data_IF_445952367949
#
_entry.id   IF_445952367949
#
_cell.length_a   1.000
_cell.length_b   1.000
_cell.length_c   1.000
_cell.angle_alpha   90.00
_cell.angle_beta   90.00
_cell.angle_gamma   90.00
#
_symmetry.space_group_name_H-M   'P 1'
#
loop_
_entity.id
_entity.type
_entity.pdbx_description
1 polymer ?
#
# COMPACT_ATOMS: atom_id res chain seq x y z
N UNK A 1 5.18 -27.84 11.61
CA UNK A 1 6.01 -26.72 11.05
C UNK A 1 6.90 -26.13 12.05
N UNK A 2 7.39 -26.30 13.04
CA UNK A 2 8.53 -25.78 13.74
C UNK A 2 9.51 -24.48 13.08
N UNK A 3 9.52 -23.78 12.08
CA UNK A 3 10.71 -22.69 12.08
C UNK A 3 10.78 -21.62 13.34
N UNK A 4 11.63 -21.68 13.22
CA UNK A 4 11.82 -20.62 14.74
C UNK A 4 11.74 -19.22 14.09
N UNK A 5 10.82 -18.71 14.48
CA UNK A 5 10.39 -17.80 13.85
C UNK A 5 11.10 -16.03 15.10
N UNK A 6 11.21 -15.09 14.86
CA UNK A 6 12.01 -13.83 15.05
C UNK A 6 10.87 -13.44 15.95
N UNK A 7 11.53 -13.23 17.29
CA UNK A 7 10.51 -11.63 17.95
C UNK A 7 11.04 -10.50 18.09
N UNK A 8 10.49 -9.89 16.84
CA UNK A 8 11.12 -8.09 16.26
C UNK A 8 10.56 -8.20 17.66
N UNK A 9 11.77 -7.26 18.71
CA UNK A 9 11.43 -5.98 19.54
C UNK A 9 11.29 -4.64 19.08
N UNK A 10 11.48 -4.73 17.80
CA UNK A 10 11.19 -3.89 16.97
C UNK A 10 9.95 -2.98 16.48
N UNK A 11 8.83 -3.16 16.32
CA UNK A 11 7.66 -2.44 16.01
C UNK A 11 6.30 -2.80 17.06
N UNK A 12 6.22 -1.64 17.55
CA UNK A 12 4.89 -1.56 18.46
C UNK A 12 3.59 -1.40 17.13
N UNK A 13 4.30 -1.28 15.84
CA UNK A 13 3.30 -1.59 15.19
C UNK A 13 3.19 -3.21 14.87
N UNK A 14 4.00 -3.95 14.59
CA UNK A 14 3.78 -5.57 14.96
C UNK A 14 3.10 -5.70 16.05
N UNK A 15 3.10 -5.52 17.36
CA UNK A 15 2.54 -5.23 18.21
C UNK A 15 0.98 -5.45 18.01
N UNK A 16 0.77 -4.71 17.30
CA UNK A 16 -0.93 -4.30 16.84
C UNK A 16 -1.15 -5.05 15.46
N UNK A 17 -0.61 -5.22 15.03
CA UNK A 17 -0.84 -5.74 13.45
C UNK A 17 -0.41 -7.10 13.44
N UNK A 18 -1.64 -7.99 13.42
CA UNK A 18 -1.17 -9.46 14.11
C UNK A 18 -1.34 -10.33 12.72
N UNK A 19 -1.14 -9.46 11.05
CA UNK A 19 -1.30 -10.17 9.99
C UNK A 19 -0.13 -10.59 9.53
N UNK A 20 0.85 -10.36 10.35
CA UNK A 20 1.99 -11.05 9.94
C UNK A 20 1.97 -12.76 10.44
N UNK A 21 2.44 -13.56 9.27
CA UNK A 21 2.13 -15.14 9.46
C UNK A 21 3.17 -15.53 11.00
N UNK A 22 4.34 -14.78 10.76
CA UNK A 22 5.18 -15.75 12.17
C UNK A 22 5.39 -14.96 13.40
N UNK A 23 3.85 -14.35 13.35
CA UNK A 23 3.26 -13.63 15.10
C UNK A 23 2.34 -14.55 15.42
N UNK A 24 2.15 -14.64 16.48
CA UNK A 24 1.17 -15.69 17.33
C UNK A 24 -0.16 -14.33 17.16
N UNK A 25 -0.58 -14.63 16.64
CA UNK A 25 -2.30 -14.21 16.46
C UNK A 25 -3.30 -14.60 17.15
N UNK A 26 -3.39 -13.64 18.39
CA UNK A 26 -4.47 -13.66 19.53
C UNK A 26 -6.11 -13.79 19.05
N UNK A 27 -6.36 -14.47 17.70
CA UNK A 27 -7.46 -15.01 16.94
C UNK A 27 -7.83 -16.31 16.99
N UNK A 28 -9.12 -16.84 16.92
CA UNK A 28 -9.09 -18.36 17.53
C UNK A 28 -10.09 -18.73 15.87
N UNK A 29 -10.14 -20.01 15.24
CA UNK A 29 -10.96 -20.39 14.90
C UNK A 29 -12.72 -19.51 15.03
N UNK A 30 -12.77 -19.95 16.39
CA UNK A 30 -13.88 -19.17 16.59
C UNK A 30 -14.39 -17.61 16.70
N UNK A 31 -13.27 -17.35 16.52
CA UNK A 31 -13.46 -15.62 16.42
C UNK A 31 -13.41 -15.44 14.97
N UNK A 32 -12.96 -16.05 13.89
CA UNK A 32 -13.46 -16.33 12.82
C UNK A 32 -15.00 -16.48 11.85
N UNK A 33 -15.06 -17.53 12.73
CA UNK A 33 -16.44 -18.14 12.36
C UNK A 33 -17.54 -17.13 12.73
N UNK A 34 -17.73 -16.31 14.20
CA UNK A 34 -18.32 -15.29 14.78
C UNK A 34 -17.91 -14.26 13.82
N UNK A 35 -16.73 -13.58 12.86
CA UNK A 35 -16.79 -12.97 11.84
C UNK A 35 -17.69 -12.68 11.05
N UNK A 36 -17.58 -14.07 10.22
CA UNK A 36 -18.27 -14.62 9.04
C UNK A 36 -19.41 -14.71 9.50
N UNK A 37 -20.16 -15.44 10.54
CA UNK A 37 -21.43 -14.78 10.70
C UNK A 37 -21.86 -13.39 10.86
N UNK A 38 -21.41 -12.62 11.86
CA UNK A 38 -21.35 -11.38 11.59
C UNK A 38 -21.91 -10.60 10.54
N UNK A 39 -21.53 -10.97 9.47
CA UNK A 39 -21.28 -10.36 8.30
C UNK A 39 -22.04 -11.41 7.45
N UNK A 40 -23.11 -12.34 7.90
CA UNK A 40 -24.12 -13.14 7.13
C UNK A 40 -23.16 -13.73 6.03
N UNK A 41 -22.26 -14.09 5.95
CA UNK A 41 -21.06 -14.63 4.83
C UNK A 41 -21.06 -16.06 5.04
N UNK A 42 -21.52 -17.16 6.00
CA UNK A 42 -21.52 -18.27 6.23
C UNK A 42 -22.23 -19.05 4.91
N UNK A 43 -22.76 -18.66 4.44
CA UNK A 43 -23.69 -19.44 3.71
C UNK A 43 -22.80 -19.43 2.06
N UNK A 44 -22.08 -18.06 1.49
CA UNK A 44 -21.32 -18.09 0.28
C UNK A 44 -20.09 -17.96 1.10
N UNK A 45 -19.52 -18.83 1.87
CA UNK A 45 -18.42 -19.60 2.69
C UNK A 45 -18.11 -20.05 1.71
N UNK A 46 -17.02 -20.79 0.91
CA UNK A 46 -16.71 -22.08 0.59
C UNK A 46 -16.85 -23.49 1.55
N UNK A 47 -17.40 -24.37 0.91
CA UNK A 47 -17.07 -25.89 2.05
C UNK A 47 -16.42 -26.05 2.58
N UNK A 48 -15.28 -25.92 2.22
CA UNK A 48 -13.75 -26.13 2.22
C UNK A 48 -13.31 -25.66 3.64
N UNK A 49 -13.74 -24.38 3.58
CA UNK A 49 -13.50 -23.39 4.39
C UNK A 49 -13.92 -23.77 5.58
N UNK A 50 -15.48 -23.65 5.58
CA UNK A 50 -16.54 -23.89 6.74
C UNK A 50 -15.94 -25.45 7.41
N UNK A 51 -16.05 -26.53 6.50
CA UNK A 51 -15.10 -27.61 7.07
C UNK A 51 -13.98 -27.59 7.63
N UNK A 52 -12.84 -27.08 7.56
CA UNK A 52 -11.55 -26.59 8.10
C UNK A 52 -12.11 -26.15 9.34
N UNK A 53 -12.74 -24.95 9.34
CA UNK A 53 -13.46 -23.78 10.74
C UNK A 53 -13.78 -25.36 11.65
N UNK A 54 -14.60 -25.50 11.45
CA UNK A 54 -15.70 -26.28 12.00
C UNK A 54 -14.96 -27.64 12.65
N UNK A 55 -13.83 -28.33 11.50
CA UNK A 55 -12.70 -29.16 12.63
C UNK A 55 -12.09 -28.70 13.10
N UNK A 56 -11.69 -27.42 13.73
CA UNK A 56 -11.14 -26.77 14.76
C UNK A 56 -10.45 -27.46 15.98
N UNK A 57 -9.43 -27.57 16.16
CA UNK A 57 -9.26 -28.63 17.50
C UNK A 57 -7.58 -28.26 17.92
N UNK A 58 -7.22 -28.06 19.10
CA UNK A 58 -5.90 -28.14 19.37
C UNK A 58 -4.79 -28.23 18.04
N UNK A 59 -4.50 -29.13 17.10
CA UNK A 59 -3.92 -29.43 16.26
C UNK A 59 -3.96 -28.55 15.00
N UNK A 60 -5.04 -27.89 14.86
CA UNK A 60 -5.14 -26.76 14.09
C UNK A 60 -5.24 -25.57 14.02
N UNK A 61 -5.77 -25.36 15.48
CA UNK A 61 -5.61 -23.58 16.46
C UNK A 61 -4.56 -22.80 15.56
N UNK A 62 -4.92 -21.64 16.04
CA UNK A 62 -3.30 -21.02 15.86
C UNK A 62 -3.13 -20.88 17.01
N UNK A 63 -1.30 -21.01 17.23
CA UNK A 63 0.00 -20.73 18.05
C UNK A 63 -1.24 -19.45 19.39
N UNK A 64 -1.14 -20.63 20.14
CA UNK A 64 -1.19 -19.24 21.68
C UNK A 64 -0.06 -18.32 21.95
N UNK A 65 -0.69 -16.99 22.69
CA UNK A 65 0.51 -16.14 22.62
C UNK A 65 1.72 -16.87 23.49
N UNK A 66 0.92 -17.64 24.85
CA UNK A 66 1.93 -18.60 25.81
C UNK A 66 2.47 -19.25 25.14
N UNK A 67 2.07 -20.23 24.10
CA UNK A 67 2.96 -21.24 23.45
C UNK A 67 4.07 -20.43 22.51
N UNK A 68 3.87 -19.49 21.75
CA UNK A 68 4.33 -18.37 20.91
C UNK A 68 5.81 -17.65 21.98
N UNK A 69 5.40 -17.52 23.05
CA UNK A 69 6.64 -16.84 24.32
C UNK A 69 7.64 -17.87 24.38
N UNK A 70 7.06 -19.84 24.68
CA UNK A 70 7.80 -20.70 24.92
C UNK A 70 8.98 -21.07 24.02
N UNK A 71 8.38 -20.07 22.42
CA UNK A 71 9.33 -20.95 21.59
C UNK A 71 10.85 -20.19 21.56
N UNK A 72 12.05 -20.69 21.60
CA UNK A 72 13.78 -20.09 21.87
C UNK A 72 13.66 -18.78 20.77
N UNK A 73 15.13 -18.52 21.16
CA UNK A 73 15.29 -17.23 20.68
C UNK A 73 15.17 -17.13 18.95
N UNK A 74 15.09 -16.18 18.48
CA UNK A 74 14.59 -16.33 16.83
C UNK A 74 14.81 -15.00 16.53
N UNK A 75 15.65 -14.91 15.26
CA UNK A 75 16.36 -13.50 14.96
C UNK A 75 15.21 -13.37 13.20
N UNK A 76 14.67 -12.04 13.19
CA UNK A 76 14.16 -11.05 12.23
C UNK A 76 15.27 -10.02 11.99
N UNK A 77 16.16 -9.82 10.59
CA UNK A 77 16.42 -8.83 10.74
C UNK A 77 15.82 -8.06 10.13
N UNK A 78 15.57 -6.67 10.18
CA UNK A 78 14.72 -5.23 9.44
C UNK A 78 16.21 -4.80 8.94
N UNK A 79 16.04 -4.61 7.79
CA UNK A 79 16.63 -3.76 6.34
C UNK A 79 16.51 -2.14 7.26
N UNK A 80 16.87 -2.31 8.25
CA UNK A 80 17.41 -0.61 8.62
C UNK A 80 16.77 0.08 9.11
N UNK A 81 16.49 0.73 10.00
CA UNK A 81 15.68 2.04 10.51
C UNK A 81 16.23 3.09 9.66
N UNK A 82 17.49 3.10 9.19
CA UNK A 82 18.21 4.41 8.70
C UNK A 82 17.99 4.24 7.27
N UNK A 83 17.60 3.45 6.72
CA UNK A 83 17.67 3.07 5.15
C UNK A 83 16.53 2.80 4.80
N UNK A 84 15.13 3.25 5.24
CA UNK A 84 14.16 2.94 4.98
C UNK A 84 13.94 4.45 3.55
N UNK A 85 12.81 4.05 2.78
CA UNK A 85 12.67 4.86 1.57
C UNK A 85 12.53 6.69 1.74
N UNK A 86 12.20 6.79 3.06
CA UNK A 86 12.27 8.06 3.18
C UNK A 86 13.45 9.19 3.74
N UNK A 87 14.42 8.55 4.52
CA UNK A 87 15.39 9.28 4.43
C UNK A 87 16.65 8.75 2.80
N UNK A 88 16.54 8.13 2.71
CA UNK A 88 17.00 7.71 1.24
C UNK A 88 16.46 8.83 0.09
N UNK A 89 15.26 9.18 0.09
CA UNK A 89 14.87 10.26 -0.78
C UNK A 89 15.05 11.45 -0.34
N UNK A 90 14.62 11.68 0.73
CA UNK A 90 14.95 13.04 1.52
C UNK A 90 17.36 13.10 1.36
N UNK A 91 18.17 12.34 1.66
CA UNK A 91 19.33 12.72 1.07
C UNK A 91 19.40 12.75 -0.13
N UNK A 92 18.62 12.00 -1.66
CA UNK A 92 19.19 12.04 -3.10
C UNK A 92 18.06 13.65 -3.17
N UNK A 93 17.23 13.73 -2.63
CA UNK A 93 16.11 15.34 -2.90
C UNK A 93 17.42 16.03 -2.47
N UNK A 94 18.41 16.43 -1.42
CA UNK A 94 18.77 17.07 -1.20
C UNK A 94 20.74 17.09 -2.12
N UNK A 95 20.88 16.05 -2.15
CA UNK A 95 22.01 16.04 -3.16
C UNK A 95 21.69 16.72 -4.80
N UNK A 96 20.78 16.21 -5.13
CA UNK A 96 20.03 17.27 -6.15
C UNK A 96 19.72 18.81 -5.97
N UNK A 97 20.08 19.56 -5.09
CA UNK A 97 19.17 20.87 -4.46
C UNK A 97 18.09 21.02 -4.11
N UNK A 98 17.27 20.17 -3.63
CA UNK A 98 15.53 20.16 -3.41
C UNK A 98 15.51 20.04 -1.83
N UNK A 99 14.78 21.06 -1.34
CA UNK A 99 14.51 20.47 0.14
C UNK A 99 13.42 19.24 0.12
N UNK A 100 13.17 18.71 0.83
CA UNK A 100 12.47 17.99 1.00
C UNK A 100 11.77 17.50 2.25
N UNK A 101 10.10 17.60 2.22
CA UNK A 101 9.35 17.44 3.22
C UNK A 101 8.59 16.23 3.25
N UNK A 102 8.37 15.34 4.60
CA UNK A 102 7.76 14.42 5.06
C UNK A 102 6.07 15.24 5.04
N UNK A 103 5.17 14.29 4.33
CA UNK A 103 4.10 15.37 4.89
C UNK A 103 3.11 14.11 6.11
N UNK A 104 3.23 12.78 5.37
CA UNK A 104 2.75 11.79 6.09
C UNK A 104 3.58 10.63 5.91
N UNK A 105 3.98 9.89 6.66
CA UNK A 105 4.48 8.47 7.19
C UNK A 105 3.05 7.35 7.29
N UNK A 106 1.79 7.68 6.86
CA UNK A 106 0.40 6.85 7.35
C UNK A 106 -0.24 7.35 6.53
N UNK A 107 -0.12 7.58 5.30
CA UNK A 107 -1.43 7.79 4.77
C UNK A 107 -2.03 6.69 4.20
N UNK A 108 -3.33 6.62 5.09
CA UNK A 108 -4.08 5.42 4.45
C UNK A 108 -5.85 6.32 4.29
N UNK A 109 -6.13 6.57 2.74
CA UNK A 109 -7.09 6.92 2.17
C UNK A 109 -7.48 6.20 0.76
N UNK A 110 -8.63 6.03 0.00
CA UNK A 110 -8.50 5.92 -1.16
C UNK A 110 -7.48 6.85 -2.07
N UNK A 111 -7.08 5.49 -2.52
CA UNK A 111 -5.90 6.30 -3.63
C UNK A 111 -6.25 7.38 -4.39
N UNK A 112 -7.39 7.51 -5.27
CA UNK A 112 -7.82 8.62 -6.04
C UNK A 112 -8.22 9.90 -5.51
N UNK A 113 -8.56 9.65 -4.13
CA UNK A 113 -8.71 10.75 -3.20
C UNK A 113 -7.22 11.71 -2.81
N UNK A 114 -6.74 10.67 -2.08
CA UNK A 114 -5.44 11.23 -1.90
C UNK A 114 -4.28 11.86 -2.94
N UNK A 115 -4.58 10.88 -4.12
CA UNK A 115 -3.86 11.71 -5.12
C UNK A 115 -4.25 12.72 -5.89
N UNK A 116 -5.71 13.39 -5.43
CA UNK A 116 -6.29 14.64 -6.06
C UNK A 116 -5.41 15.56 -4.71
N UNK A 117 -6.12 14.80 -3.56
CA UNK A 117 -5.33 16.33 -2.64
C UNK A 117 -3.85 16.16 -2.62
N UNK A 118 -2.89 15.68 -2.64
CA UNK A 118 -1.59 15.50 -3.12
C UNK A 118 -1.03 16.73 -4.21
N UNK A 119 -1.50 16.34 -5.20
CA UNK A 119 -2.16 17.39 -6.35
C UNK A 119 -2.40 18.55 -6.26
N UNK A 120 -3.24 18.76 -5.33
CA UNK A 120 -3.80 19.92 -4.90
C UNK A 120 -2.72 21.02 -4.22
N UNK A 121 -2.27 20.16 -2.91
CA UNK A 121 -0.94 20.86 -2.10
C UNK A 121 -0.18 21.46 -3.08
N UNK A 122 0.48 20.44 -4.25
CA UNK A 122 1.50 21.01 -5.06
C UNK A 122 1.22 21.95 -6.20
N UNK A 123 -0.01 22.10 -6.45
CA UNK A 123 -0.70 23.48 -7.25
C UNK A 123 -0.47 24.79 -6.14
N UNK A 124 -0.70 24.39 -4.62
CA UNK A 124 -0.55 25.24 -3.98
C UNK A 124 1.22 26.41 -3.83
N UNK A 125 1.63 24.61 -3.43
CA UNK A 125 2.90 25.07 -3.31
C UNK A 125 3.67 26.23 -4.51
N UNK A 126 3.40 25.54 -5.59
CA UNK A 126 4.01 26.06 -7.08
C UNK A 126 3.28 27.57 -7.54
N UNK A 127 1.98 28.05 -7.55
CA UNK A 127 0.87 28.80 -7.56
C UNK A 127 1.42 29.89 -6.27
N UNK A 128 1.48 29.56 -5.20
CA UNK A 128 1.07 30.61 -4.24
C UNK A 128 2.64 30.72 -3.29
N UNK A 129 3.43 29.73 -3.36
CA UNK A 129 4.81 29.72 -2.52
C UNK A 129 4.19 29.15 -1.21
N UNK A 130 2.89 27.98 -0.88
CA UNK A 130 2.84 28.08 0.44
C UNK A 130 1.92 26.83 0.45
N UNK A 131 1.59 26.16 1.38
CA UNK A 131 2.36 26.07 2.87
C UNK A 131 3.76 25.44 2.13
N UNK A 132 4.40 25.41 1.10
CA UNK A 132 5.91 25.14 0.97
C UNK A 132 5.92 26.12 -0.10
N UNK A 133 7.60 26.11 0.02
CA UNK A 133 8.26 27.15 -0.63
C UNK A 133 8.72 26.32 -2.08
N UNK A 134 8.19 26.18 -3.52
CA UNK A 134 9.66 25.46 -4.84
C UNK A 134 10.55 26.41 -4.62
N UNK A 135 11.25 25.36 -5.55
CA UNK A 135 11.23 24.22 -5.74
C UNK A 135 11.32 23.20 -4.14
N UNK A 136 10.65 22.03 -4.18
CA UNK A 136 10.47 21.42 -3.30
C UNK A 136 9.99 19.80 -3.62
N UNK A 137 10.83 18.81 -2.52
CA UNK A 137 10.21 17.41 -2.90
C UNK A 137 9.11 17.30 -1.25
N UNK A 138 8.05 17.02 -2.21
CA UNK A 138 6.79 16.17 -0.93
C UNK A 138 6.57 15.10 -0.92
N UNK A 139 7.14 14.32 0.39
CA UNK A 139 7.15 13.16 -0.02
C UNK A 139 6.22 12.17 1.04
N UNK A 140 5.32 11.00 0.61
CA UNK A 140 4.08 10.26 1.45
C UNK A 140 4.41 9.36 1.79
N UNK A 141 4.28 8.75 2.68
CA UNK A 141 4.26 7.24 2.51
C UNK A 141 2.80 6.74 3.31
N UNK A 142 2.87 5.04 2.92
CA UNK A 142 1.63 5.00 4.31
C UNK A 142 1.28 3.88 2.88
N UNK A 143 0.16 2.94 3.32
CA UNK A 143 -0.79 2.04 2.32
C UNK A 143 -2.21 2.42 1.86
N UNK A 144 -2.06 3.12 0.81
CA UNK A 144 -3.61 3.82 0.34
C UNK A 144 -4.50 2.23 0.24
N UNK A 145 -5.77 2.70 -0.22
CA UNK A 145 -6.86 1.15 -0.51
C UNK A 145 -7.48 2.03 -1.82
N UNK A 146 -7.91 0.49 -2.55
CA UNK A 146 -8.69 1.36 -3.61
C UNK A 146 -10.37 0.19 -3.63
N UNK A 147 -10.95 0.97 -3.66
CA UNK A 147 -12.66 0.07 -3.70
C UNK A 147 -12.84 -0.29 -5.35
N UNK A 148 -12.58 -1.32 -5.40
CA UNK A 148 -12.76 -2.40 -6.72
C UNK A 148 -14.29 -2.80 -6.51
N UNK A 149 -14.56 -2.03 -7.59
CA UNK A 149 -16.02 -2.13 -8.59
C UNK A 149 -16.34 -3.25 -9.16
N UNK A 150 -17.15 -3.76 -9.64
CA UNK A 150 -17.81 -5.15 -10.15
C UNK A 150 -16.89 -5.16 -11.60
N UNK A 151 -16.34 -4.11 -12.10
CA UNK A 151 -15.77 -4.22 -13.47
C UNK A 151 -14.25 -4.07 -13.00
N UNK A 152 -13.31 -4.39 -12.36
CA UNK A 152 -11.78 -3.87 -11.43
C UNK A 152 -11.25 -3.99 -12.64
N UNK A 153 -10.13 -3.20 -13.30
CA UNK A 153 -9.27 -3.03 -13.99
C UNK A 153 -7.79 -3.96 -13.52
N UNK A 154 -7.13 -4.21 -14.02
CA UNK A 154 -5.65 -4.55 -14.21
C UNK A 154 -4.56 -3.77 -12.83
N UNK A 155 -5.01 -2.67 -12.67
CA UNK A 155 -4.05 -1.68 -11.97
C UNK A 155 -4.16 -1.83 -10.39
N UNK A 156 -3.26 -0.82 -9.68
CA UNK A 156 -3.19 -0.50 -8.57
C UNK A 156 -2.98 0.43 -7.99
N UNK A 157 -3.23 0.74 -6.83
CA UNK A 157 -3.48 2.01 -5.96
C UNK A 157 -2.66 3.12 -5.96
N UNK A 158 -1.44 3.07 -6.41
CA UNK A 158 -0.32 3.75 -6.87
C UNK A 158 -0.92 4.08 -8.48
N UNK A 159 -0.88 3.51 -9.05
CA UNK A 159 -1.94 3.90 -10.49
C UNK A 159 -2.83 4.72 -10.69
N UNK A 160 -3.58 4.58 -9.94
CA UNK A 160 -4.98 4.95 -9.55
C UNK A 160 -4.86 6.71 -8.48
N UNK A 161 -4.29 6.62 -7.56
CA UNK A 161 -3.66 7.30 -7.20
C UNK A 161 -3.20 8.59 -8.36
N UNK A 162 -2.27 8.52 -9.03
CA UNK A 162 -1.02 8.82 -10.40
C UNK A 162 -2.15 9.69 -11.26
N UNK A 163 -3.49 8.73 -11.60
CA UNK A 163 -4.35 9.37 -12.93
C UNK A 163 -4.86 10.02 -11.78
N UNK A 164 -5.42 10.25 -10.87
CA UNK A 164 -6.45 11.37 -9.96
C UNK A 164 -5.24 12.73 -10.13
N UNK A 165 -4.04 12.45 -9.44
CA UNK A 165 -3.13 13.64 -9.52
C UNK A 165 -2.87 13.68 -10.96
N UNK A 166 -2.70 13.29 -11.98
CA UNK A 166 -2.51 13.94 -13.55
C UNK A 166 -3.83 14.94 -14.08
N UNK A 167 -5.23 14.24 -13.79
CA UNK A 167 -6.51 15.17 -13.93
C UNK A 167 -6.15 16.16 -12.79
N UNK A 168 -5.81 16.08 -12.13
CA UNK A 168 -5.66 18.07 -11.03
C UNK A 168 -4.35 18.70 -11.37
N UNK A 169 -3.52 18.87 -12.52
CA UNK A 169 -1.90 19.26 -12.71
C UNK A 169 -2.23 19.57 -14.09
N UNK A 170 -3.26 18.67 -15.17
CA UNK A 170 -3.24 19.25 -16.49
C UNK A 170 -2.82 20.35 -16.66
N UNK A 171 -1.99 20.86 -17.65
CA UNK A 171 -1.34 21.81 -17.88
C UNK A 171 -0.14 22.53 -17.05
N UNK A 172 0.32 21.90 -15.86
CA UNK A 172 0.94 22.49 -15.44
C UNK A 172 2.49 22.54 -15.43
N UNK A 173 3.39 23.38 -15.90
CA UNK A 173 4.60 22.85 -16.95
C UNK A 173 5.83 22.31 -15.69
N UNK A 174 5.71 22.29 -14.68
CA UNK A 174 6.24 22.41 -13.29
C UNK A 174 6.23 21.37 -12.01
N UNK A 175 5.23 20.56 -11.91
CA UNK A 175 5.26 19.85 -11.19
C UNK A 175 5.04 18.21 -11.83
N UNK A 176 5.98 17.50 -10.96
CA UNK A 176 5.83 16.24 -11.26
C UNK A 176 5.34 15.32 -10.10
N UNK A 177 4.18 13.69 -10.64
CA UNK A 177 4.05 13.41 -8.88
C UNK A 177 4.72 12.03 -9.90
N UNK A 178 5.12 11.39 -8.39
CA UNK A 178 5.49 9.73 -8.83
C UNK A 178 4.91 8.77 -7.43
N UNK A 179 4.35 7.80 -7.95
CA UNK A 179 3.51 6.92 -7.07
C UNK A 179 4.62 5.25 -6.95
N UNK A 180 4.96 4.44 -5.86
CA UNK A 180 5.56 3.64 -5.88
C UNK A 180 5.44 2.83 -5.20
N UNK A 181 4.86 1.23 -5.34
CA UNK A 181 4.70 0.11 -4.60
C UNK A 181 6.28 -0.09 -3.78
N UNK A 182 6.61 -0.42 -2.81
CA UNK A 182 7.86 -0.97 -2.24
C UNK A 182 7.64 -2.12 -1.54
N UNK A 183 6.68 -2.94 -1.83
CA UNK A 183 6.70 -4.86 -2.17
C UNK A 183 6.93 -5.32 -3.83
N UNK A 184 7.29 -4.35 -4.49
CA UNK A 184 7.32 -4.86 -5.84
C UNK A 184 6.00 -5.03 -6.84
N UNK A 185 4.87 -5.09 -6.43
CA UNK A 185 3.61 -5.21 -7.44
C UNK A 185 2.43 -4.16 -6.93
N UNK A 186 1.71 -3.64 -7.99
CA UNK A 186 0.23 -2.58 -8.13
C UNK A 186 -0.66 -3.05 -8.62
N UNK A 187 -1.47 -3.61 -7.47
CA UNK A 187 -2.88 -4.59 -7.93
C UNK A 187 -2.16 -5.70 -8.39
N UNK A 188 -3.26 -6.60 -9.44
CA UNK A 188 -3.44 -7.94 -9.85
C UNK A 188 -2.67 -7.85 -11.02
N UNK A 189 -2.21 -7.14 -11.94
CA UNK A 189 -1.21 -6.91 -12.87
C UNK A 189 -0.13 -6.85 -12.48
N UNK A 190 1.10 -7.90 -13.39
CA UNK A 190 2.64 -8.05 -13.04
C UNK A 190 2.44 -9.77 -12.20
N UNK A 191 1.47 -10.41 -11.95
CA UNK A 191 2.07 -11.42 -11.91
C UNK A 191 1.81 -12.12 -12.76
N UNK A 192 3.58 -13.17 -13.23
CA UNK A 192 4.34 -13.68 -14.35
C UNK A 192 3.43 -14.36 -14.53
N UNK A 193 1.96 -14.92 -15.26
CA UNK A 193 0.83 -15.63 -15.88
C UNK A 193 1.05 -15.20 -17.12
N UNK A 194 1.08 -16.09 -18.32
CA UNK A 194 0.89 -15.78 -19.84
C UNK A 194 -0.07 -15.42 -20.15
N UNK A 195 0.06 -14.24 -21.07
CA UNK A 195 -0.89 -13.30 -21.37
C UNK A 195 -1.27 -12.51 -20.39
N UNK A 196 -1.45 -12.28 -18.95
CA UNK A 196 -1.62 -10.80 -18.36
C UNK A 196 -0.47 -9.65 -18.72
N UNK A 197 -1.27 -8.57 -18.38
CA UNK A 197 -0.79 -7.21 -18.30
C UNK A 197 0.54 -7.48 -17.32
N UNK A 198 1.33 -6.52 -18.19
CA UNK A 198 2.58 -6.24 -17.00
C UNK A 198 2.03 -5.11 -16.17
N UNK A 199 1.96 -5.21 -14.87
CA UNK A 199 1.99 -4.36 -13.97
C UNK A 199 3.34 -3.10 -13.68
N UNK A 200 2.89 -2.32 -13.75
CA UNK A 200 4.72 -1.76 -12.89
C UNK A 200 4.18 -1.59 -11.77
N UNK A 201 5.19 -1.60 -10.56
CA UNK A 201 5.02 -1.09 -9.28
C UNK A 201 4.81 0.38 -9.05
N UNK A 202 4.74 0.94 -9.88
CA UNK A 202 4.62 2.32 -9.62
C UNK A 202 4.92 3.11 -11.37
N UNK A 203 4.97 4.53 -11.38
CA UNK A 203 5.09 5.08 -12.69
C UNK A 203 4.93 7.27 -12.21
N UNK A 204 5.15 8.01 -12.84
CA UNK A 204 5.16 8.90 -12.56
C UNK A 204 4.26 9.57 -13.88
N UNK A 205 3.72 11.25 -13.49
CA UNK A 205 2.85 11.68 -13.80
C UNK A 205 3.08 12.56 -14.12
N UNK A 206 2.57 13.95 -15.34
CA UNK A 206 3.01 15.43 -14.92
C UNK A 206 2.02 16.20 -15.73
N UNK A 207 2.32 17.35 -15.87
CA UNK A 207 1.49 18.05 -16.62
C UNK A 207 0.69 18.02 -18.27
N UNK A 208 1.29 17.38 -18.73
CA UNK A 208 1.69 16.96 -19.97
C UNK A 208 0.63 15.33 -20.43
N UNK A 209 0.66 14.66 -19.54
CA UNK A 209 0.18 12.83 -18.86
C UNK A 209 -1.07 13.09 -19.51
N UNK A 210 -2.12 13.91 -19.52
CA UNK A 210 -3.30 13.42 -19.72
C UNK A 210 -3.64 13.70 -21.18
N UNK A 211 -2.68 14.35 -21.43
CA UNK A 211 -2.98 15.37 -23.17
C UNK A 211 -1.64 14.09 -23.95
N UNK A 212 -1.00 13.34 -23.49
CA UNK A 212 -0.77 12.63 -24.05
C UNK A 212 -1.22 11.06 -24.56
N UNK A 213 -1.87 10.79 -23.14
CA UNK A 213 -2.50 9.51 -23.24
C UNK A 213 -4.20 9.87 -24.07
N UNK A 214 -4.44 11.03 -24.43
CA UNK A 214 -5.60 11.47 -25.54
C UNK A 214 -5.19 11.16 -26.74
N UNK A 215 -4.18 11.15 -27.01
CA UNK A 215 -3.24 11.76 -28.65
C UNK A 215 -2.72 9.79 -28.87
N UNK A 216 -2.71 9.09 -27.71
CA UNK A 216 -2.57 7.95 -27.76
C UNK A 216 -3.93 7.03 -27.54
N UNK A 217 -4.96 8.02 -28.24
CA UNK A 217 -6.48 7.17 -27.39
C UNK A 217 -7.05 6.67 -26.77
N UNK A 218 -6.24 6.96 -25.39
CA UNK A 218 -6.53 6.75 -23.74
C UNK A 218 -7.90 7.56 -23.24
N UNK A 219 -8.34 6.60 -22.57
CA UNK A 219 -9.32 8.12 -22.22
C UNK A 219 -8.96 7.91 -20.29
N UNK A 220 -8.33 8.25 -19.63
CA UNK A 220 -7.83 8.43 -18.19
C UNK A 220 -8.88 9.00 -17.35
N UNK A 221 -9.84 10.10 -18.40
CA UNK A 221 -11.17 9.98 -17.02
C UNK A 221 -12.10 8.90 -17.03
N UNK A 222 -11.76 7.91 -17.35
CA UNK A 222 -12.50 6.71 -17.42
C UNK A 222 -12.07 5.74 -16.62
N UNK A 223 -10.76 5.46 -16.29
CA UNK A 223 -9.42 5.00 -15.32
C UNK A 223 -9.72 4.73 -14.02
N UNK A 224 -10.95 5.96 -13.16
CA UNK A 224 -10.82 5.94 -11.95
C UNK A 224 -12.48 5.48 -12.00
#
# INVERSE_FOLDING_TARGET
>A
LGVPVLRATYFEMLRTNTFFPPLAAGSTYADAIAVINKWGAWNETPESIRRHLLAGGPHNENMSVEEYETLGARFFGLIFKDATVYPAVAKKARELGYPCVMLSEYMEAEAREAGSVIAQISLCARRMGAPFQAPVVLLTSGENVVTVGAKGGVGGRNQEYRVAAAMQIQGEDKIVIGAVDTDGTDGPGGLDLPGAPQCLAGAVVDGYTMEEAGEAGLNLWNAL
#
